data_IF_638242895748
#
_entry.id   IF_638242895748
#
_cell.length_a   1.000
_cell.length_b   1.000
_cell.length_c   1.000
_cell.angle_alpha   90.00
_cell.angle_beta   90.00
_cell.angle_gamma   90.00
#
_symmetry.space_group_name_H-M   'P 1'
#
loop_
_entity.id
_entity.type
_entity.pdbx_description
1 polymer ?
#
# COMPACT_ATOMS: atom_id res chain seq x y z
N UNK A 1 -13.56 -3.71 2.54
CA UNK A 1 -12.41 -4.48 3.09
C UNK A 1 -12.28 -5.02 4.42
N UNK A 2 -11.66 -6.14 4.65
CA UNK A 2 -11.80 -7.28 5.84
C UNK A 2 -10.88 -6.76 6.46
N UNK A 3 -10.58 -7.09 7.91
CA UNK A 3 -9.99 -6.75 8.60
C UNK A 3 -8.44 -7.47 8.36
N UNK A 4 -8.24 -8.39 7.68
CA UNK A 4 -6.95 -9.09 7.21
C UNK A 4 -6.85 -8.25 6.07
N UNK A 5 -7.54 -7.70 5.17
CA UNK A 5 -6.96 -6.94 4.40
C UNK A 5 -6.27 -5.95 4.64
N UNK A 6 -7.29 -5.15 5.12
CA UNK A 6 -6.46 -4.23 6.12
C UNK A 6 -4.96 -4.71 6.69
N UNK A 7 -4.97 -5.86 7.33
CA UNK A 7 -3.41 -5.79 7.67
C UNK A 7 -2.26 -6.19 6.80
N UNK A 8 -2.84 -6.57 5.66
CA UNK A 8 -2.22 -6.78 4.48
C UNK A 8 -1.98 -5.88 3.82
N UNK A 9 -2.61 -4.75 3.71
CA UNK A 9 -2.64 -3.43 3.60
C UNK A 9 -1.23 -2.68 4.11
N UNK A 10 -1.68 -2.71 5.76
CA UNK A 10 -0.70 -2.29 6.50
C UNK A 10 0.99 -2.70 6.20
N UNK A 11 1.20 -4.12 6.03
CA UNK A 11 2.18 -4.51 5.68
C UNK A 11 2.83 -4.55 4.17
N UNK A 12 2.16 -4.24 3.66
CA UNK A 12 2.49 -3.46 1.75
C UNK A 12 3.09 -2.29 2.38
N UNK A 13 2.18 -2.03 3.07
CA UNK A 13 2.75 0.10 2.95
C UNK A 13 4.00 0.34 3.96
N UNK A 14 3.90 -0.40 4.96
CA UNK A 14 5.02 -0.25 5.93
C UNK A 14 5.73 -0.91 6.37
N UNK A 15 5.86 -2.21 5.50
CA UNK A 15 6.52 -3.54 6.48
C UNK A 15 6.51 -4.17 7.68
N UNK A 16 5.56 -3.34 8.43
CA UNK A 16 5.43 -3.71 9.51
C UNK A 16 3.81 -4.86 9.57
N UNK A 17 4.15 -5.74 10.38
CA UNK A 17 3.19 -6.93 10.54
C UNK A 17 2.29 -6.67 11.34
N UNK A 18 2.50 -5.69 12.76
CA UNK A 18 1.51 -5.26 13.88
C UNK A 18 1.60 -3.90 14.29
N UNK A 19 0.83 -3.34 14.57
CA UNK A 19 1.10 -1.75 14.84
C UNK A 19 1.76 -1.41 16.14
N UNK A 20 2.06 -0.55 16.40
CA UNK A 20 3.29 -0.37 17.80
C UNK A 20 2.17 -0.08 18.75
N UNK A 21 2.36 -0.08 20.24
CA UNK A 21 1.20 -0.09 21.34
C UNK A 21 0.42 1.50 20.92
N UNK A 22 0.95 2.48 20.62
CA UNK A 22 1.47 3.67 20.31
C UNK A 22 0.04 3.81 19.57
N UNK A 23 -0.30 2.65 18.52
CA UNK A 23 -1.04 3.30 17.33
C UNK A 23 -0.01 3.39 16.20
N UNK A 24 -0.61 4.11 15.23
CA UNK A 24 0.54 5.08 13.77
C UNK A 24 1.36 6.07 14.43
N UNK A 25 0.97 6.34 15.86
CA UNK A 25 1.98 7.78 15.97
C UNK A 25 3.33 6.68 16.61
N UNK A 26 3.35 5.61 16.45
CA UNK A 26 4.75 4.78 17.37
C UNK A 26 5.37 4.47 15.77
N UNK A 27 5.20 4.74 14.86
CA UNK A 27 5.76 4.56 13.47
C UNK A 27 6.91 5.47 13.78
N UNK A 28 7.89 5.19 12.74
CA UNK A 28 9.26 5.94 12.54
C UNK A 28 9.19 7.59 11.83
N UNK A 29 7.77 7.58 11.19
CA UNK A 29 7.34 8.63 10.38
C UNK A 29 5.58 8.62 10.27
N UNK A 30 5.26 9.76 9.87
CA UNK A 30 3.51 9.46 9.33
C UNK A 30 3.50 8.93 7.89
N UNK A 31 2.25 8.32 7.69
CA UNK A 31 2.19 7.89 6.88
C UNK A 31 1.55 8.50 5.76
N UNK A 32 2.26 8.59 4.37
CA UNK A 32 1.87 9.23 3.52
C UNK A 32 1.49 8.44 2.18
N UNK A 33 0.33 9.23 1.21
CA UNK A 33 -0.54 8.35 -0.03
C UNK A 33 0.38 9.49 -1.28
N UNK A 34 1.12 9.60 -2.24
CA UNK A 34 1.41 9.87 -3.14
C UNK A 34 0.67 9.78 -4.35
N UNK A 35 0.92 10.35 -5.41
CA UNK A 35 0.34 10.32 -6.79
C UNK A 35 1.61 9.71 -7.81
N UNK A 36 1.64 8.27 -8.72
CA UNK A 36 2.91 7.97 -8.97
C UNK A 36 3.03 8.45 -10.51
N UNK A 37 3.92 8.81 -11.44
CA UNK A 37 4.13 8.99 -12.87
C UNK A 37 4.17 7.75 -13.32
N UNK A 38 3.42 6.55 -13.42
CA UNK A 38 3.70 5.47 -13.43
C UNK A 38 2.07 5.13 -14.44
N UNK A 39 2.07 4.50 -15.59
CA UNK A 39 0.76 4.24 -16.27
C UNK A 39 -0.46 3.73 -15.41
N UNK A 40 -1.69 4.29 -16.00
CA UNK A 40 -3.18 3.73 -15.38
C UNK A 40 -3.29 2.22 -15.22
N UNK A 41 -2.33 1.36 -16.20
CA UNK A 41 -2.41 0.17 -15.65
C UNK A 41 -1.39 -0.97 -14.61
N UNK A 42 -0.75 0.28 -14.24
CA UNK A 42 -0.32 -0.44 -13.03
C UNK A 42 -0.82 -0.67 -11.71
N UNK A 43 -0.29 -1.39 -10.75
CA UNK A 43 -0.63 -1.48 -9.92
C UNK A 43 0.04 -0.47 -8.50
N UNK A 44 -1.05 -0.17 -6.98
CA UNK A 44 -0.02 0.84 -6.69
C UNK A 44 1.18 0.12 -5.94
N UNK A 45 1.94 1.10 -6.24
CA UNK A 45 3.64 0.75 -5.05
C UNK A 45 3.63 1.33 -3.72
N UNK A 46 4.82 0.56 -2.97
CA UNK A 46 4.78 1.18 -1.87
C UNK A 46 6.70 1.56 -1.33
N UNK A 47 6.78 2.55 -0.90
CA UNK A 47 8.57 3.27 -0.42
C UNK A 47 8.07 2.84 0.93
N UNK A 48 8.14 1.59 1.45
CA UNK A 48 8.50 1.07 2.93
C UNK A 48 9.21 1.75 3.86
N UNK A 49 10.48 2.09 3.27
CA UNK A 49 11.42 2.84 4.17
C UNK A 49 10.85 4.32 4.66
N UNK A 50 10.16 4.91 3.48
CA UNK A 50 9.34 6.02 4.20
C UNK A 50 7.85 5.99 4.22
N UNK A 51 7.23 4.94 4.27
CA UNK A 51 5.96 5.16 4.57
C UNK A 51 5.19 5.63 3.48
N UNK A 52 5.60 5.74 2.28
CA UNK A 52 4.70 6.01 1.06
C UNK A 52 4.06 5.21 0.53
N UNK A 53 2.78 4.95 0.31
CA UNK A 53 1.67 4.38 -0.63
C UNK A 53 1.19 5.33 -2.14
N UNK A 54 1.91 5.15 -3.08
CA UNK A 54 1.98 5.56 -4.28
C UNK A 54 1.12 5.21 -4.87
N UNK A 55 0.01 5.88 -5.73
CA UNK A 55 -1.12 5.51 -6.48
C UNK A 55 -0.75 6.30 -7.78
N UNK A 56 -0.68 5.31 -9.39
CA UNK A 56 -1.03 5.62 -10.55
C UNK A 56 -2.36 6.71 -10.87
N UNK A 57 -2.11 7.66 -11.94
CA UNK A 57 -3.36 8.05 -12.14
C UNK A 57 -4.56 7.36 -12.77
N UNK A 58 -4.80 6.87 -11.77
CA UNK A 58 -6.68 5.74 -12.06
C UNK A 58 -7.31 6.84 -12.97
N UNK A 59 -8.32 6.41 -13.76
CA UNK A 59 -9.21 6.92 -14.59
C UNK A 59 -10.64 6.79 -13.98
N UNK A 60 -10.87 6.27 -12.34
CA UNK A 60 -11.93 6.08 -11.97
C UNK A 60 -11.88 5.31 -10.49
N UNK A 61 -12.35 5.75 -9.49
CA UNK A 61 -12.42 5.19 -8.13
C UNK A 61 -12.72 3.62 -8.33
N UNK A 62 -13.26 3.08 -8.72
CA UNK A 62 -13.47 1.44 -9.46
C UNK A 62 -12.51 0.95 -9.66
N UNK A 63 -11.39 1.86 -10.40
CA UNK A 63 -10.20 1.13 -10.59
C UNK A 63 -9.42 1.31 -9.74
N UNK A 64 -9.03 2.31 -9.00
CA UNK A 64 -8.56 2.00 -7.71
C UNK A 64 -9.23 1.43 -6.89
N UNK A 65 -10.18 1.14 -6.67
CA UNK A 65 -10.68 -0.03 -5.70
C UNK A 65 -10.23 -1.04 -6.28
N UNK A 66 -10.24 -1.58 -7.22
CA UNK A 66 -10.07 -2.60 -8.18
C UNK A 66 -8.41 -3.38 -7.34
N UNK A 67 -7.46 -2.03 -8.23
CA UNK A 67 -6.16 -2.07 -8.37
C UNK A 67 -5.50 -2.25 -6.12
N UNK A 68 -6.29 -1.75 -5.66
CA UNK A 68 -5.95 -1.58 -4.40
C UNK A 68 -6.46 -3.30 -3.84
N UNK A 69 -7.25 -3.43 -4.24
CA UNK A 69 -8.44 -5.14 -3.97
C UNK A 69 -7.15 -5.86 -3.81
N UNK A 70 -6.36 -6.11 -5.44
CA UNK A 70 -4.93 -7.13 -5.45
C UNK A 70 -4.23 -7.03 -5.02
N UNK A 71 -3.50 -5.55 -4.17
CA UNK A 71 -2.29 -5.65 -3.65
C UNK A 71 -2.90 -6.08 -2.14
N UNK A 72 -4.14 -6.14 -2.12
CA UNK A 72 -4.31 -6.84 -0.73
C UNK A 72 -4.45 -8.41 -0.51
N UNK A 73 -4.49 -8.64 -1.23
CA UNK A 73 -4.32 -10.47 -1.38
C UNK A 73 -2.83 -10.68 -0.87
N UNK A 74 -3.34 -11.87 0.06
CA UNK A 74 -1.96 -12.69 0.95
C UNK A 74 -0.73 -12.90 0.17
N UNK A 75 -0.62 -13.20 -1.47
CA UNK A 75 -0.22 -13.79 -1.90
C UNK A 75 0.83 -12.49 -2.83
N UNK A 76 0.30 -11.20 -2.78
CA UNK A 76 0.85 -10.07 -3.84
C UNK A 76 1.39 -9.32 -3.05
N UNK A 77 1.57 -9.27 -2.05
CA UNK A 77 2.25 -8.75 -1.08
C UNK A 77 3.65 -9.02 -1.02
N UNK A 78 4.23 -10.10 -1.39
CA UNK A 78 5.48 -10.01 -1.30
C UNK A 78 6.16 -10.15 -2.77
N UNK A 79 5.94 -9.17 -3.51
CA UNK A 79 7.06 -9.02 -4.82
C UNK A 79 7.95 -7.72 -4.29
N UNK A 80 9.33 -7.95 -3.68
CA UNK A 80 9.99 -7.32 -4.24
C UNK A 80 10.14 -6.46 -5.43
N UNK A 81 11.22 -5.06 -5.47
CA UNK A 81 10.97 -4.69 -6.36
C UNK A 81 11.33 -5.02 -8.04
N UNK A 82 10.82 -5.37 -8.64
CA UNK A 82 11.75 -6.11 -9.53
C UNK A 82 12.21 -4.79 -10.64
N UNK A 83 13.35 -4.93 -10.63
CA UNK A 83 14.44 -4.14 -11.63
C UNK A 83 14.02 -3.23 -12.58
#
# INVERSE_FOLDING_TARGET
MSAEQRKVLLFFWTSVKHLPVKGFHGLDSCLFICKSSEPNNHLPSSHTCFYELCFPPYSSMAIMQDRLGIITQEHVGFSFGAP
#
